data_IF_021137418739
#
_entry.id   IF_021137418739
#
_cell.length_a   1.000
_cell.length_b   1.000
_cell.length_c   1.000
_cell.angle_alpha   90.00
_cell.angle_beta   90.00
_cell.angle_gamma   90.00
#
_symmetry.space_group_name_H-M   'P 1'
#
loop_
_entity.id
_entity.type
_entity.pdbx_description
1 polymer ?
#
# COMPACT_ATOMS: atom_id res chain seq x y z
N UNK A 1 2.27 27.90 -27.72
CA UNK A 1 1.32 26.87 -26.87
C UNK A 1 2.91 25.90 -26.87
N UNK A 2 3.88 25.59 -26.15
CA UNK A 2 4.84 25.06 -25.31
C UNK A 2 4.37 23.28 -25.51
N UNK A 3 5.22 22.70 -26.36
CA UNK A 3 4.79 21.14 -26.81
C UNK A 3 5.87 20.55 -25.81
N UNK A 4 4.93 19.85 -24.83
CA UNK A 4 5.44 19.01 -23.87
C UNK A 4 6.18 17.86 -24.53
N UNK A 5 7.04 17.84 -24.10
CA UNK A 5 8.30 16.88 -24.81
C UNK A 5 7.65 15.20 -24.65
N UNK A 6 7.62 14.74 -25.55
CA UNK A 6 7.15 13.10 -25.34
C UNK A 6 7.76 11.95 -25.01
N UNK A 7 8.65 12.34 -24.74
CA UNK A 7 10.09 11.62 -23.63
C UNK A 7 9.75 11.36 -22.16
N UNK A 8 8.77 10.67 -21.61
CA UNK A 8 9.31 10.66 -20.42
C UNK A 8 10.52 10.30 -19.53
N UNK A 9 10.98 11.11 -19.49
CA UNK A 9 12.70 10.76 -18.71
C UNK A 9 12.23 10.09 -17.38
N UNK A 10 13.00 8.95 -17.10
CA UNK A 10 12.72 8.24 -15.78
C UNK A 10 14.18 8.64 -14.99
N UNK A 11 15.02 9.50 -15.10
CA UNK A 11 16.00 10.08 -14.32
C UNK A 11 15.50 11.06 -13.52
N UNK A 12 14.38 11.96 -14.01
CA UNK A 12 13.63 13.04 -13.05
C UNK A 12 12.07 12.13 -12.01
N UNK A 13 12.76 10.59 -12.07
CA UNK A 13 11.65 10.32 -10.46
C UNK A 13 12.69 10.61 -9.66
N UNK A 14 11.62 11.09 -8.88
CA UNK A 14 12.19 11.53 -7.03
C UNK A 14 11.57 10.29 -6.53
N UNK A 15 12.30 9.35 -5.99
CA UNK A 15 12.00 8.85 -4.91
C UNK A 15 10.66 9.41 -4.11
N UNK A 16 9.48 8.76 -4.13
CA UNK A 16 8.39 9.47 -3.61
C UNK A 16 8.92 9.30 -1.84
N UNK A 17 8.44 10.26 -0.87
CA UNK A 17 9.07 10.47 0.31
C UNK A 17 7.03 10.94 0.71
N UNK A 18 6.81 9.83 1.63
CA UNK A 18 5.29 10.03 1.95
C UNK A 18 5.35 11.31 2.53
N UNK A 19 5.22 12.57 1.94
CA UNK A 19 4.85 13.89 3.11
C UNK A 19 3.73 13.43 3.94
N UNK A 20 4.18 13.06 4.50
CA UNK A 20 2.83 13.32 5.47
C UNK A 20 2.69 14.75 6.35
N UNK A 21 3.12 15.30 6.46
CA UNK A 21 3.64 16.82 6.75
C UNK A 21 2.96 18.01 6.02
N UNK A 22 2.75 17.99 4.35
CA UNK A 22 2.40 18.73 3.87
C UNK A 22 0.83 18.24 3.79
N UNK A 23 0.05 17.17 4.15
CA UNK A 23 -1.13 17.22 3.63
C UNK A 23 -1.63 16.73 5.27
N UNK A 24 -1.62 17.13 6.22
CA UNK A 24 -2.30 17.08 7.50
C UNK A 24 -3.43 17.03 7.38
N UNK A 25 -4.44 17.26 6.66
CA UNK A 25 -6.09 17.37 6.44
C UNK A 25 -6.31 16.23 5.62
N UNK A 26 -5.62 15.41 4.71
CA UNK A 26 -5.70 14.10 3.94
C UNK A 26 -5.92 12.84 4.97
N UNK A 27 -7.72 12.88 4.45
CA UNK A 27 -8.13 11.31 5.09
C UNK A 27 -6.83 10.50 4.73
N UNK A 28 -6.25 9.48 4.86
CA UNK A 28 -6.15 7.94 4.40
C UNK A 28 -7.08 7.45 3.95
N UNK A 29 -7.44 7.23 2.75
CA UNK A 29 -8.32 6.27 2.18
C UNK A 29 -7.99 4.91 3.24
N UNK A 30 -9.30 4.68 3.67
CA UNK A 30 -9.80 3.25 4.14
C UNK A 30 -9.24 2.46 3.10
N UNK A 31 -8.50 1.21 3.44
CA UNK A 31 -8.68 0.73 1.99
C UNK A 31 -9.29 -0.26 1.38
N UNK A 32 -9.46 0.46 0.60
CA UNK A 32 -10.46 -0.42 -0.22
C UNK A 32 -9.90 -1.84 -0.88
N UNK A 33 -10.62 -2.94 -0.74
CA UNK A 33 -10.51 -4.24 -1.85
C UNK A 33 -9.64 -4.15 -3.30
N UNK A 34 -8.77 -3.78 -4.01
CA UNK A 34 -8.22 -3.93 -5.12
C UNK A 34 -8.15 -5.56 -5.57
N UNK A 35 -9.31 -5.64 -6.82
CA UNK A 35 -9.17 -6.50 -7.88
C UNK A 35 -8.10 -6.61 -8.41
N UNK A 36 -6.74 -6.79 -8.39
CA UNK A 36 -5.52 -7.05 -9.35
C UNK A 36 -5.54 -7.81 -9.99
N UNK A 37 -5.91 -9.34 -9.48
CA UNK A 37 -5.96 -10.60 -10.30
C UNK A 37 -6.81 -10.86 -11.00
N UNK A 38 -6.64 -10.79 -12.25
CA UNK A 38 -7.54 -11.04 -13.39
C UNK A 38 -7.61 -12.57 -13.43
N UNK A 39 -6.72 -13.34 -12.92
CA UNK A 39 -6.55 -15.01 -12.93
C UNK A 39 -7.14 -15.56 -12.06
N UNK A 40 -7.27 -15.29 -11.11
CA UNK A 40 -7.55 -15.96 -9.86
C UNK A 40 -9.20 -15.60 -9.10
N UNK A 41 -9.04 -14.14 -9.64
CA UNK A 41 -10.61 -13.57 -8.98
C UNK A 41 -10.34 -13.00 -7.40
N UNK A 42 -9.12 -13.22 -6.68
CA UNK A 42 -9.29 -13.00 -5.43
C UNK A 42 -8.94 -11.13 -5.10
N UNK A 43 -9.39 -11.43 -3.98
CA UNK A 43 -9.60 -9.64 -3.33
C UNK A 43 -7.87 -9.42 -2.81
N UNK A 44 -7.34 -8.55 -3.51
CA UNK A 44 -5.95 -8.32 -3.02
C UNK A 44 -6.52 -6.68 -1.92
N UNK A 45 -5.13 -6.96 -0.79
CA UNK A 45 -5.65 -6.03 0.36
C UNK A 45 -4.07 -5.26 0.44
N UNK A 46 -4.07 -3.93 0.94
CA UNK A 46 -2.68 -3.39 1.01
C UNK A 46 -2.29 -3.49 2.04
N UNK A 47 -1.37 -4.02 2.44
CA UNK A 47 -0.90 -3.99 3.50
C UNK A 47 0.19 -2.58 4.06
N UNK A 48 0.12 -2.20 5.38
CA UNK A 48 0.71 -1.18 5.93
C UNK A 48 2.07 -1.68 6.58
N UNK A 49 2.55 -2.92 6.76
CA UNK A 49 3.25 -3.25 7.53
C UNK A 49 3.01 -4.84 8.08
N UNK A 50 4.34 -5.56 8.55
CA UNK A 50 4.71 -6.57 8.97
C UNK A 50 4.23 -7.04 10.22
N UNK A 51 3.88 -7.16 11.74
CA UNK A 51 4.23 -7.07 12.81
C UNK A 51 4.58 -7.86 13.18
N UNK A 52 4.02 -9.19 13.53
CA UNK A 52 5.00 -10.60 14.22
C UNK A 52 5.05 -11.48 13.26
N UNK A 53 5.78 -12.38 13.33
CA UNK A 53 5.55 -14.01 12.74
C UNK A 53 5.47 -14.84 13.68
N UNK A 54 4.77 -15.66 13.99
CA UNK A 54 4.82 -16.94 13.85
C UNK A 54 4.79 -17.95 13.74
N UNK A 55 4.87 -19.03 14.03
CA UNK A 55 4.84 -20.77 13.60
C UNK A 55 3.91 -21.15 14.11
N UNK A 56 2.71 -21.95 13.75
CA UNK A 56 2.16 -22.52 14.23
C UNK A 56 1.31 -24.05 13.63
N UNK A 57 1.11 -25.18 14.19
CA UNK A 57 1.32 -26.16 13.82
C UNK A 57 1.95 -26.42 12.46
N UNK A 58 3.44 -26.11 12.46
CA UNK A 58 4.40 -26.08 11.07
C UNK A 58 3.95 -25.16 10.02
N UNK A 59 3.42 -24.35 10.30
CA UNK A 59 2.58 -22.98 9.08
C UNK A 59 3.39 -21.92 9.54
N UNK A 60 3.61 -20.95 8.88
CA UNK A 60 3.84 -19.54 8.88
C UNK A 60 2.79 -18.29 9.00
N UNK A 61 2.63 -18.46 10.15
CA UNK A 61 1.93 -17.07 9.82
C UNK A 61 2.16 -15.63 10.46
N UNK A 62 1.66 -14.78 9.55
CA UNK A 62 2.10 -13.03 9.96
C UNK A 62 0.72 -12.71 10.61
N UNK A 63 1.09 -11.72 11.29
CA UNK A 63 0.59 -10.30 12.02
C UNK A 63 0.38 -9.10 10.94
N UNK A 64 -0.46 -8.67 10.33
CA UNK A 64 -0.59 -7.72 9.07
C UNK A 64 -1.27 -6.71 10.01
N UNK A 65 -0.53 -5.33 9.88
CA UNK A 65 -1.24 -4.02 9.48
C UNK A 65 -1.93 -4.21 8.04
N UNK A 66 -3.01 -3.58 8.53
CA UNK A 66 -3.87 -3.17 7.10
C UNK A 66 -3.61 -1.51 6.85
N UNK A 67 -3.42 -1.04 5.34
CA UNK A 67 -3.61 0.16 5.15
C UNK A 67 -4.69 1.25 5.10
N UNK A 68 -4.56 1.64 6.67
CA UNK A 68 -5.71 2.87 6.77
C UNK A 68 -6.73 2.49 7.18
N UNK A 69 -6.13 1.60 8.24
CA UNK A 69 -7.07 0.52 9.10
C UNK A 69 -6.38 0.56 11.00
N UNK A 70 -7.22 0.88 11.72
CA UNK A 70 -6.31 1.24 13.31
C UNK A 70 -5.96 0.09 13.64
N UNK A 71 -5.12 0.18 14.48
CA UNK A 71 -4.42 -1.06 15.11
C UNK A 71 -4.69 -2.61 15.77
N UNK A 72 -5.94 -2.18 16.13
CA UNK A 72 -6.66 -3.42 17.09
C UNK A 72 -7.17 -4.29 15.71
N UNK A 73 -7.17 -3.37 14.78
CA UNK A 73 -8.03 -4.48 13.52
C UNK A 73 -6.79 -5.21 12.74
N UNK A 74 -5.20 -5.36 13.32
CA UNK A 74 -4.38 -5.80 12.53
C UNK A 74 -4.74 -7.49 12.59
N UNK A 75 -4.50 -8.16 11.54
CA UNK A 75 -5.40 -9.72 11.41
C UNK A 75 -3.95 -10.81 11.51
#
# INVERSE_FOLDING_TARGET
MKRLNPTFKVELIIHYLTNYEDFPIRLIPKAAPLTLDEETGEELYIMEKLVEKRTRCRKCHWLVKWHGLPEHETT
#
